data_IF_227389782694
#
_entry.id   IF_227389782694
#
_cell.length_a   1.000
_cell.length_b   1.000
_cell.length_c   1.000
_cell.angle_alpha   90.00
_cell.angle_beta   90.00
_cell.angle_gamma   90.00
#
_symmetry.space_group_name_H-M   'P 1'
#
loop_
_entity.id
_entity.type
_entity.pdbx_description
1 polymer ?
#
# COMPACT_ATOMS: atom_id res chain seq x y z
N UNK A 1 7.37 -21.39 1.00
CA UNK A 1 6.72 -22.14 2.75
C UNK A 1 5.08 -21.34 2.37
N UNK A 2 3.88 -21.88 2.96
CA UNK A 2 2.40 -21.35 2.86
C UNK A 2 2.11 -20.62 3.77
N UNK A 3 1.30 -19.10 3.23
CA UNK A 3 1.45 -18.24 4.56
C UNK A 3 0.27 -18.95 4.92
N UNK A 4 0.14 -18.29 6.71
CA UNK A 4 -0.90 -19.26 7.49
C UNK A 4 -2.05 -18.37 7.28
N UNK A 5 -3.44 -18.66 8.02
CA UNK A 5 -4.70 -17.83 7.51
C UNK A 5 -4.60 -16.62 7.94
N UNK A 6 -4.04 -16.44 9.63
CA UNK A 6 -3.52 -14.90 10.04
C UNK A 6 -3.07 -13.96 9.06
N UNK A 7 -2.03 -14.63 8.63
CA UNK A 7 -1.16 -13.50 7.50
C UNK A 7 -1.96 -13.84 6.28
N UNK A 8 -2.50 -14.51 5.72
CA UNK A 8 -3.51 -14.09 4.63
C UNK A 8 -4.75 -13.09 4.94
N UNK A 9 -4.86 -13.01 5.99
CA UNK A 9 -5.93 -12.08 6.50
C UNK A 9 -5.79 -10.90 6.67
N UNK A 10 -4.16 -10.70 7.17
CA UNK A 10 -3.30 -9.14 7.18
C UNK A 10 -3.06 -8.95 6.39
N UNK A 11 -2.26 -9.49 5.28
CA UNK A 11 -1.91 -9.30 3.56
C UNK A 11 -3.11 -8.61 3.27
N UNK A 12 -4.66 -9.20 3.29
CA UNK A 12 -5.91 -9.13 2.62
C UNK A 12 -5.90 -7.40 2.72
N UNK A 13 -5.95 -7.61 4.06
CA UNK A 13 -6.51 -6.22 4.59
C UNK A 13 -5.45 -4.98 3.86
N UNK A 14 -4.33 -5.62 4.27
CA UNK A 14 -3.27 -4.48 3.99
C UNK A 14 -3.78 -3.58 1.92
N UNK A 15 -4.12 -5.13 1.49
CA UNK A 15 -4.43 -4.52 0.22
C UNK A 15 -5.52 -4.05 -0.11
N UNK A 16 -6.31 -4.55 0.49
CA UNK A 16 -7.92 -3.56 0.70
C UNK A 16 -7.78 -2.49 0.73
N UNK A 17 -7.50 -1.67 1.69
CA UNK A 17 -7.10 -0.34 2.10
C UNK A 17 -6.26 0.21 1.21
N UNK A 18 -4.96 -0.33 0.84
CA UNK A 18 -4.64 0.36 -0.25
C UNK A 18 -5.12 0.35 -1.55
N UNK A 19 -6.33 -0.18 -2.00
CA UNK A 19 -6.93 0.22 -3.13
C UNK A 19 -7.96 1.35 -2.96
N UNK A 20 -8.37 1.32 -1.79
CA UNK A 20 -8.93 2.11 -0.96
C UNK A 20 -8.63 3.98 -1.01
N UNK A 21 -7.05 4.32 -1.07
CA UNK A 21 -6.45 5.32 -1.27
C UNK A 21 -7.39 6.20 -1.93
N UNK A 22 -7.58 7.20 -2.06
CA UNK A 22 -8.41 7.79 -2.88
C UNK A 22 -7.00 8.45 -4.30
N UNK A 23 -7.42 8.57 -5.98
CA UNK A 23 -6.46 9.01 -6.46
C UNK A 23 -5.75 10.38 -5.84
N UNK A 24 -4.90 10.56 -6.54
CA UNK A 24 -3.99 12.56 -5.88
C UNK A 24 -3.64 12.36 -4.21
N UNK A 25 -3.91 11.21 -3.51
CA UNK A 25 -4.14 10.88 -2.07
C UNK A 25 -2.89 10.22 -1.71
N UNK A 26 -2.17 10.35 -0.44
CA UNK A 26 -1.06 9.31 -0.11
C UNK A 26 -2.05 8.82 1.15
N UNK A 27 -0.98 7.51 1.79
CA UNK A 27 -1.09 7.35 3.20
C UNK A 27 0.27 6.73 4.00
N UNK A 28 0.10 6.44 4.89
CA UNK A 28 1.54 6.19 5.67
C UNK A 28 1.64 4.22 6.02
N UNK A 29 3.05 3.77 5.74
CA UNK A 29 2.44 2.41 6.13
C UNK A 29 1.80 2.60 8.12
N UNK A 30 2.38 3.28 8.83
CA UNK A 30 1.77 3.66 10.01
C UNK A 30 0.14 3.68 9.98
N UNK A 31 -0.36 4.39 9.10
CA UNK A 31 -1.50 4.53 9.42
C UNK A 31 -2.55 3.56 8.79
N UNK A 32 -1.92 2.27 7.68
CA UNK A 32 -2.72 1.66 7.24
C UNK A 32 -2.54 0.08 8.25
N UNK A 33 -1.03 -0.09 9.12
CA UNK A 33 -1.16 -0.83 10.71
C UNK A 33 -2.19 -0.26 11.46
N UNK A 34 -2.51 0.94 11.64
CA UNK A 34 -3.05 1.57 12.90
C UNK A 34 -4.74 0.72 11.66
N UNK A 35 -5.42 1.48 11.24
CA UNK A 35 -6.06 1.11 10.28
C UNK A 35 -7.06 -0.66 10.30
N UNK A 36 -5.97 -0.92 10.60
CA UNK A 36 -5.64 -2.74 11.04
C UNK A 36 -5.66 -3.03 12.22
N UNK A 37 -5.69 -2.00 13.23
CA UNK A 37 -5.62 -2.73 14.64
C UNK A 37 -4.45 -3.06 14.83
N UNK A 38 -3.58 -2.78 14.28
CA UNK A 38 -2.34 -3.43 14.29
C UNK A 38 -1.01 -2.36 14.52
N UNK A 39 -0.91 -1.35 15.13
CA UNK A 39 -0.01 -0.09 15.51
C UNK A 39 1.13 -0.08 14.93
N UNK A 40 1.52 -1.16 15.60
CA UNK A 40 3.20 -1.45 15.66
C UNK A 40 3.71 -2.77 14.30
N UNK A 41 2.89 -2.41 13.20
CA UNK A 41 3.21 -3.34 11.91
C UNK A 41 3.22 -2.72 10.73
N UNK A 42 4.04 -2.11 10.92
CA UNK A 42 4.11 -0.88 10.02
C UNK A 42 5.12 -1.37 8.98
N UNK A 43 6.41 -2.41 9.30
CA UNK A 43 7.40 -2.81 8.72
C UNK A 43 6.39 -4.28 8.16
N UNK A 44 5.70 -5.06 8.38
CA UNK A 44 4.69 -5.77 7.77
C UNK A 44 4.08 -5.55 6.65
N UNK A 45 3.43 -4.17 6.95
CA UNK A 45 2.80 -3.32 5.83
C UNK A 45 3.89 -3.20 4.94
N UNK A 46 5.09 -3.03 5.11
CA UNK A 46 5.82 -2.41 3.67
C UNK A 46 6.47 -3.97 3.11
N UNK A 47 6.48 -4.97 4.16
CA UNK A 47 6.43 -6.34 3.45
C UNK A 47 5.75 -6.72 2.38
N UNK A 48 4.67 -6.74 3.00
CA UNK A 48 3.19 -7.04 2.00
C UNK A 48 3.41 -6.31 0.78
N UNK A 49 3.51 -5.21 0.91
CA UNK A 49 3.75 -3.90 -0.33
C UNK A 49 5.13 -4.57 -1.34
N UNK A 50 5.97 -5.06 -0.64
CA UNK A 50 7.81 -5.52 -1.27
C UNK A 50 7.18 -6.64 -1.87
N UNK A 51 6.38 -7.76 -1.61
CA UNK A 51 6.43 -9.17 -2.09
C UNK A 51 4.92 -9.13 -2.93
N UNK A 52 4.47 -7.95 -2.99
CA UNK A 52 2.50 -8.33 -3.27
C UNK A 52 2.45 -9.27 -4.23
N UNK A 53 3.27 -9.17 -5.59
CA UNK A 53 3.05 -10.18 -6.89
C UNK A 53 2.70 -11.69 -6.34
N UNK A 54 3.94 -12.23 -4.94
CA UNK A 54 3.90 -13.41 -4.59
C UNK A 54 2.68 -13.76 -3.98
N UNK A 55 2.32 -12.69 -3.26
CA UNK A 55 1.70 -12.55 -1.77
C UNK A 55 0.17 -13.13 -2.39
N UNK A 56 -0.06 -11.82 -3.41
CA UNK A 56 -1.73 -12.06 -4.11
C UNK A 56 -1.84 -13.31 -4.99
N UNK A 57 -0.81 -13.45 -5.44
CA UNK A 57 -0.87 -14.97 -5.66
C UNK A 57 -1.76 -16.13 -5.10
N UNK A 58 -0.85 -16.01 -3.45
CA UNK A 58 -1.32 -17.10 -2.55
C UNK A 58 -2.22 -16.56 -2.07
N UNK A 59 -3.18 -15.86 -2.25
CA UNK A 59 -4.55 -15.51 -1.82
C UNK A 59 -5.19 -15.75 -2.90
N UNK A 60 -5.20 -15.85 -4.10
CA UNK A 60 -6.04 -15.66 -5.12
C UNK A 60 -5.89 -17.41 -5.61
N UNK A 61 -5.55 -18.21 -4.77
CA UNK A 61 -4.73 -19.43 -5.24
C UNK A 61 -6.12 -20.35 -5.17
N UNK A 62 -7.08 -19.66 -4.61
CA UNK A 62 -8.63 -21.26 -5.10
C UNK A 62 -9.71 -20.00 -5.07
N UNK A 63 -9.76 -18.31 -5.53
CA UNK A 63 -10.27 -17.93 -6.13
C UNK A 63 -10.24 -17.68 -7.34
N UNK A 64 -12.19 -17.70 -7.85
CA UNK A 64 -12.41 -17.50 -9.02
C UNK A 64 -11.90 -15.65 -9.43
N UNK A 65 -11.38 -15.72 -10.86
CA UNK A 65 -11.02 -13.79 -10.87
C UNK A 65 -12.20 -13.07 -11.04
N UNK A 66 -13.56 -13.39 -10.97
CA UNK A 66 -14.57 -12.61 -10.70
C UNK A 66 -15.54 -12.94 -9.38
N UNK A 67 -14.16 -13.31 -8.91
CA UNK A 67 -14.98 -13.01 -6.94
C UNK A 67 -14.43 -11.80 -6.50
N UNK A 68 -15.45 -11.37 -5.57
CA UNK A 68 -15.36 -9.68 -5.07
C UNK A 68 -13.96 -9.77 -4.87
N UNK A 69 -13.64 -10.90 -3.67
CA UNK A 69 -12.02 -10.29 -2.57
C UNK A 69 -10.84 -10.84 -3.61
N UNK A 70 -11.01 -10.93 -5.68
CA UNK A 70 -9.69 -11.53 -6.22
C UNK A 70 -9.10 -9.93 -5.90
N UNK A 71 -8.59 -9.76 -5.78
CA UNK A 71 -6.73 -9.27 -6.23
C UNK A 71 -6.36 -8.66 -7.06
N UNK A 72 -6.00 -8.05 -8.31
CA UNK A 72 -5.00 -7.33 -9.19
C UNK A 72 -4.26 -6.69 -8.80
N UNK A 73 -2.78 -7.51 -9.01
CA UNK A 73 -1.52 -6.63 -8.45
C UNK A 73 -1.22 -5.84 -9.39
N UNK A 74 -1.26 -5.73 -10.64
CA UNK A 74 -1.31 -4.37 -11.30
C UNK A 74 -2.19 -3.54 -11.39
N UNK A 75 -3.28 -3.47 -10.36
CA UNK A 75 -3.92 -2.48 -10.42
C UNK A 75 -3.54 -1.87 -8.99
N UNK A 76 -2.52 -2.58 -8.22
CA UNK A 76 -2.38 -2.18 -7.02
C UNK A 76 -1.89 -0.92 -6.82
N UNK A 77 -2.21 -0.06 -6.07
CA UNK A 77 -2.01 1.29 -6.21
C UNK A 77 -0.51 1.90 -5.01
N UNK A 78 0.59 0.49 -5.01
CA UNK A 78 1.61 0.58 -3.72
C UNK A 78 2.21 2.09 -3.48
N UNK A 79 2.08 2.81 -4.83
CA UNK A 79 2.64 3.80 -4.89
C UNK A 79 1.99 5.76 -3.74
N UNK A 80 0.96 5.21 -3.52
CA UNK A 80 0.05 5.80 -2.57
C UNK A 80 0.43 5.74 -1.36
N UNK A 81 1.60 4.84 -0.82
CA UNK A 81 2.01 4.60 0.38
C UNK A 81 3.42 4.71 0.38
N UNK A 82 3.70 6.41 1.50
CA UNK A 82 4.96 6.54 2.06
C UNK A 82 5.49 6.57 3.37
N UNK A 83 6.31 6.69 3.61
CA UNK A 83 6.63 6.79 5.27
C UNK A 83 5.82 7.76 5.99
N UNK A 84 5.62 8.02 7.39
CA UNK A 84 5.16 8.80 8.23
C UNK A 84 5.26 10.78 8.08
N UNK A 85 6.35 10.77 7.20
CA UNK A 85 7.12 11.87 7.35
C UNK A 85 6.91 11.96 5.82
N UNK A 86 6.35 11.74 4.97
CA UNK A 86 6.09 11.99 3.71
C UNK A 86 7.16 11.12 2.69
N UNK A 87 8.22 10.60 3.48
CA UNK A 87 9.66 10.40 2.61
C UNK A 87 9.06 9.34 1.72
N UNK A 88 9.22 9.36 0.13
CA UNK A 88 9.32 8.27 -0.68
C UNK A 88 10.62 7.12 -0.08
N UNK A 89 10.45 6.27 0.60
CA UNK A 89 11.96 5.35 1.14
C UNK A 89 12.08 4.84 -0.49
N UNK A 90 13.50 4.91 -0.20
CA UNK A 90 14.66 3.91 -1.32
C UNK A 90 14.29 2.39 -1.64
N UNK A 91 14.31 2.49 -2.98
CA UNK A 91 14.13 0.39 -3.01
C UNK A 91 15.31 0.06 -4.32
N UNK A 92 15.86 -1.14 -4.27
CA UNK A 92 16.55 -1.45 -5.36
C UNK A 92 15.89 -1.36 -6.11
N UNK A 93 16.99 -1.27 -7.89
CA UNK A 93 16.16 -0.98 -9.05
C UNK A 93 15.49 0.54 -8.98
N UNK A 94 15.71 1.85 -8.83
CA UNK A 94 15.12 2.63 -9.01
C UNK A 94 13.68 3.27 -8.19
N UNK A 95 13.40 2.32 -7.63
CA UNK A 95 11.89 2.39 -7.05
C UNK A 95 11.19 3.48 -6.87
N UNK A 96 12.70 4.48 -5.70
CA UNK A 96 11.97 5.57 -5.39
C UNK A 96 11.17 6.43 -6.97
N UNK A 97 12.26 6.55 -8.15
CA UNK A 97 11.63 7.19 -9.05
C UNK A 97 10.17 7.17 -10.16
N UNK A 98 10.22 5.73 -9.71
CA UNK A 98 8.92 5.05 -10.40
C UNK A 98 7.65 5.46 -9.24
N UNK A 99 8.12 5.57 -8.13
CA UNK A 99 7.04 5.32 -7.08
C UNK A 99 6.64 7.78 -7.20
N UNK A 100 7.78 8.25 -7.56
CA UNK A 100 7.74 9.55 -7.89
C UNK A 100 6.66 9.95 -9.19
N UNK A 101 7.26 9.09 -10.34
CA UNK A 101 7.29 9.17 -11.66
C UNK A 101 5.10 9.01 -11.30
N UNK A 102 4.62 8.25 -10.93
CA UNK A 102 3.06 7.64 -10.72
C UNK A 102 2.54 8.59 -9.53
N UNK A 103 3.40 9.31 -8.80
CA UNK A 103 2.43 9.92 -7.53
C UNK A 103 2.59 11.70 -8.84
N UNK A 104 3.13 12.31 -9.34
CA UNK A 104 3.17 13.21 -9.85
C UNK A 104 2.36 12.44 -11.62
N UNK A 105 1.93 11.65 -12.02
CA UNK A 105 1.04 11.13 -12.86
C UNK A 105 -0.76 11.65 -12.12
N UNK A 106 -0.58 11.02 -10.75
CA UNK A 106 -1.58 11.85 -9.82
C UNK A 106 -2.03 12.96 -9.75
N UNK A 107 -1.08 14.14 -9.94
CA UNK A 107 -1.03 15.58 -9.61
C UNK A 107 -0.66 15.62 -7.75
N UNK A 108 -0.22 14.67 -7.40
CA UNK A 108 0.76 14.49 -6.16
C UNK A 108 1.84 15.33 -6.36
N UNK A 109 1.96 16.57 -5.79
CA UNK A 109 3.55 16.88 -5.92
C UNK A 109 4.58 16.30 -5.08
N UNK A 110 5.79 16.06 -5.76
CA UNK A 110 6.98 15.17 -5.03
C UNK A 110 8.27 16.34 -5.59
N UNK A 111 9.03 16.37 -3.72
CA UNK A 111 9.84 17.32 -4.47
C UNK A 111 11.52 16.51 -4.60
N UNK A 112 12.31 17.32 -5.10
CA UNK A 112 13.33 16.40 -5.40
C UNK A 112 14.44 16.03 -4.01
N UNK A 113 13.87 16.12 -3.23
CA UNK A 113 14.41 15.08 -1.66
C UNK A 113 13.13 14.30 -1.62
N UNK A 114 12.30 13.94 -2.51
CA UNK A 114 11.49 13.00 -2.32
C UNK A 114 10.55 12.76 -1.33
N UNK A 115 9.86 14.05 -1.32
CA UNK A 115 9.27 14.50 -0.15
C UNK A 115 7.52 14.47 -0.64
N UNK A 116 6.91 13.79 0.07
CA UNK A 116 4.96 14.68 -0.41
C UNK A 116 4.63 15.54 0.79
N UNK A 117 3.66 16.45 0.82
CA UNK A 117 3.43 17.38 1.37
C UNK A 117 2.46 16.17 2.19
N UNK A 118 2.01 15.93 3.22
CA UNK A 118 1.15 14.79 4.06
C UNK A 118 0.20 15.71 4.54
N UNK A 119 0.12 17.05 4.45
CA UNK A 119 -1.16 17.74 4.88
C UNK A 119 -1.78 18.70 3.54
N UNK A 120 -1.24 18.46 2.61
CA UNK A 120 -2.17 18.70 1.13
C UNK A 120 -2.38 17.23 0.72
N UNK A 121 -1.58 15.88 0.64
CA UNK A 121 -2.17 14.99 0.22
C UNK A 121 -2.48 14.06 0.73
N UNK A 122 -2.48 13.99 1.91
CA UNK A 122 -2.40 13.19 3.68
C UNK A 122 -4.31 12.38 2.93
N UNK A 123 -4.13 11.29 3.48
CA UNK A 123 -5.54 10.26 3.25
C UNK A 123 -5.10 9.90 4.60
N UNK A 124 -6.26 9.94 5.42
CA UNK A 124 -6.20 9.43 7.21
C UNK A 124 -7.24 9.17 7.82
N UNK A 125 -8.24 8.72 7.17
CA UNK A 125 -9.80 8.17 8.17
C UNK A 125 -9.47 7.70 9.38
N UNK A 126 -10.32 7.74 9.98
CA UNK A 126 -10.28 7.40 11.54
C UNK A 126 -10.64 5.69 11.57
N UNK A 127 -11.46 5.65 10.60
CA UNK A 127 -11.80 3.77 10.48
C UNK A 127 -11.47 3.47 9.42
N UNK A 128 -12.42 2.55 8.25
CA UNK A 128 -12.53 1.84 7.12
C UNK A 128 -12.98 0.70 7.43
N UNK A 129 -14.22 0.21 6.00
CA UNK A 129 -14.33 -1.29 5.93
C UNK A 129 -13.30 -1.37 5.06
N UNK A 130 -12.54 -3.07 5.27
CA UNK A 130 -12.11 -4.03 4.52
C UNK A 130 -11.73 -4.75 4.12
#
# INVERSE_FOLDING_TARGET
MRLTDESKAFHFGVYSIVFQIPYGKVTSYGHIAYLLNKPQNSRQVGSSLKHCSFIISQLNENLDPSNSDWLNVNELPWWRVVSSSGKISPREANGQYIQRDKLLQENVAVSEGHMVDMDEYGWFPEDINY
#
